data_IF_571643913917
#
_entry.id   IF_571643913917
#
_cell.length_a   1.000
_cell.length_b   1.000
_cell.length_c   1.000
_cell.angle_alpha   90.00
_cell.angle_beta   90.00
_cell.angle_gamma   90.00
#
_symmetry.space_group_name_H-M   'P 1'
#
loop_
_entity.id
_entity.type
_entity.pdbx_description
1 polymer ?
2 non-polymer ?
3 non-polymer ?
4 water ?
#
# COMPACT_ATOMS: atom_id res chain seq x y z
N UNK A 2 11.91 11.63 -29.50
CA UNK A 2 10.77 11.20 -28.64
C UNK A 2 10.16 12.39 -27.93
N UNK A 3 8.88 12.29 -27.59
CA UNK A 3 8.21 13.36 -26.84
C UNK A 3 8.18 12.86 -25.39
N UNK A 4 8.22 13.74 -24.41
CA UNK A 4 8.14 13.23 -23.02
C UNK A 4 6.71 13.01 -22.60
N UNK A 5 6.43 11.92 -21.86
CA UNK A 5 5.09 11.66 -21.32
C UNK A 5 5.20 12.36 -19.96
N UNK A 6 4.68 13.58 -19.89
CA UNK A 6 4.74 14.38 -18.68
C UNK A 6 3.88 13.76 -17.60
N UNK A 7 4.15 14.12 -16.34
CA UNK A 7 3.36 13.57 -15.26
C UNK A 7 2.33 14.57 -14.76
N UNK A 8 1.05 14.24 -14.92
CA UNK A 8 -0.01 15.12 -14.46
C UNK A 8 -0.08 15.23 -12.94
N UNK A 9 -0.61 16.34 -12.44
CA UNK A 9 -0.72 16.56 -11.00
C UNK A 9 -1.76 15.63 -10.42
N UNK A 10 -2.87 15.46 -11.14
CA UNK A 10 -3.95 14.60 -10.64
C UNK A 10 -3.61 13.12 -10.80
N UNK A 11 -3.88 12.34 -9.76
CA UNK A 11 -3.63 10.90 -9.79
C UNK A 11 -4.86 10.23 -10.41
N UNK A 12 -4.66 9.39 -11.42
CA UNK A 12 -5.77 8.71 -12.06
C UNK A 12 -5.51 7.21 -12.04
N UNK A 13 -6.24 6.47 -11.20
CA UNK A 13 -6.05 5.03 -11.15
C UNK A 13 -7.10 4.27 -11.96
N UNK A 14 -6.88 2.96 -12.07
CA UNK A 14 -7.78 2.09 -12.81
C UNK A 14 -9.11 1.81 -12.12
N UNK A 15 -9.22 2.17 -10.85
CA UNK A 15 -10.47 1.88 -10.19
C UNK A 15 -10.68 2.57 -8.88
N UNK A 16 -11.61 2.02 -8.12
CA UNK A 16 -11.97 2.54 -6.81
C UNK A 16 -11.34 1.72 -5.71
N UNK A 17 -10.93 2.40 -4.66
CA UNK A 17 -10.40 1.74 -3.49
C UNK A 17 -11.58 0.95 -2.90
N UNK A 18 -11.30 -0.11 -2.14
CA UNK A 18 -12.42 -0.88 -1.56
C UNK A 18 -13.18 -0.07 -0.53
N UNK A 19 -14.49 -0.24 -0.50
CA UNK A 19 -15.32 0.52 0.44
C UNK A 19 -15.04 0.24 1.91
N UNK A 20 -15.03 1.30 2.70
CA UNK A 20 -14.83 1.22 4.14
C UNK A 20 -16.04 0.49 4.72
N UNK A 21 -15.79 -0.50 5.56
CA UNK A 21 -16.86 -1.27 6.18
C UNK A 21 -17.11 -2.62 5.53
N UNK A 22 -16.59 -2.82 4.33
CA UNK A 22 -16.76 -4.08 3.59
C UNK A 22 -15.51 -4.94 3.72
N UNK A 23 -15.65 -6.26 3.47
CA UNK A 23 -14.52 -7.19 3.56
C UNK A 23 -13.41 -6.77 2.60
N UNK A 24 -12.18 -6.79 3.09
CA UNK A 24 -11.08 -6.40 2.24
C UNK A 24 -10.91 -7.45 1.14
N UNK A 25 -10.67 -6.99 -0.09
CA UNK A 25 -10.48 -7.94 -1.19
C UNK A 25 -9.32 -8.89 -0.88
N UNK A 26 -9.47 -10.15 -1.27
CA UNK A 26 -8.41 -11.10 -1.05
C UNK A 26 -7.18 -10.69 -1.86
N UNK A 27 -6.01 -11.09 -1.41
CA UNK A 27 -4.83 -10.83 -2.24
C UNK A 27 -3.80 -11.93 -2.07
N UNK A 28 -2.95 -12.05 -3.08
CA UNK A 28 -1.88 -13.02 -3.10
C UNK A 28 -0.64 -12.33 -3.66
N UNK A 29 0.06 -11.61 -2.80
CA UNK A 29 1.26 -10.87 -3.19
C UNK A 29 2.46 -11.80 -3.18
N UNK A 30 3.61 -11.31 -3.60
CA UNK A 30 4.83 -12.12 -3.63
C UNK A 30 5.84 -11.58 -2.64
N UNK A 31 6.39 -12.49 -1.84
CA UNK A 31 7.36 -12.11 -0.83
C UNK A 31 8.80 -12.18 -1.28
N UNK A 32 9.69 -11.79 -0.37
CA UNK A 32 11.12 -11.76 -0.64
C UNK A 32 11.72 -13.10 -1.02
N UNK A 33 11.07 -14.20 -0.65
CA UNK A 33 11.57 -15.52 -0.99
C UNK A 33 10.82 -16.11 -2.17
N UNK A 34 10.06 -15.26 -2.86
CA UNK A 34 9.26 -15.66 -4.03
C UNK A 34 8.08 -16.55 -3.69
N UNK A 35 7.76 -16.62 -2.40
CA UNK A 35 6.62 -17.39 -1.95
C UNK A 35 5.42 -16.46 -2.01
N UNK A 36 4.28 -16.91 -1.51
CA UNK A 36 3.10 -16.05 -1.55
C UNK A 36 2.81 -15.41 -0.21
N UNK A 37 2.32 -14.17 -0.25
CA UNK A 37 1.92 -13.47 0.96
C UNK A 37 0.43 -13.37 0.69
N UNK A 38 -0.32 -14.25 1.34
CA UNK A 38 -1.77 -14.36 1.17
C UNK A 38 -2.54 -13.61 2.24
N UNK A 39 -3.67 -13.01 1.86
CA UNK A 39 -4.44 -12.26 2.82
C UNK A 39 -4.98 -13.19 3.91
N UNK A 40 -5.11 -14.47 3.60
CA UNK A 40 -5.61 -15.41 4.60
C UNK A 40 -4.62 -15.55 5.75
N UNK A 41 -3.34 -15.27 5.48
CA UNK A 41 -2.28 -15.34 6.49
C UNK A 41 -2.43 -14.29 7.61
N UNK A 42 -3.23 -13.26 7.35
CA UNK A 42 -3.43 -12.21 8.35
C UNK A 42 -4.81 -12.23 8.98
N UNK A 43 -5.47 -13.37 8.92
CA UNK A 43 -6.79 -13.46 9.53
C UNK A 43 -6.64 -13.11 11.03
N UNK A 44 -7.58 -12.32 11.55
CA UNK A 44 -7.55 -11.92 12.96
C UNK A 44 -6.56 -10.84 13.35
N UNK A 45 -5.84 -10.31 12.37
CA UNK A 45 -4.84 -9.29 12.64
C UNK A 45 -5.13 -8.02 11.85
N UNK A 46 -4.85 -6.86 12.43
CA UNK A 46 -5.04 -5.61 11.68
C UNK A 46 -3.87 -5.51 10.72
N UNK A 47 -4.13 -4.96 9.54
CA UNK A 47 -3.10 -4.86 8.52
C UNK A 47 -3.08 -3.47 7.91
N UNK A 48 -1.88 -2.93 7.79
CA UNK A 48 -1.69 -1.63 7.15
C UNK A 48 -1.04 -1.90 5.80
N UNK A 49 -1.76 -1.60 4.70
CA UNK A 49 -1.18 -1.73 3.37
C UNK A 49 -0.69 -0.33 3.03
N UNK A 50 0.64 -0.18 2.99
CA UNK A 50 1.28 1.11 2.75
C UNK A 50 1.75 0.91 1.32
N UNK A 51 1.03 1.55 0.42
CA UNK A 51 1.24 1.35 -1.01
C UNK A 51 2.02 2.45 -1.70
N UNK A 52 3.03 2.04 -2.47
CA UNK A 52 3.90 3.01 -3.15
C UNK A 52 4.20 2.75 -4.63
N UNK A 53 4.46 3.83 -5.38
CA UNK A 53 4.79 3.65 -6.80
C UNK A 53 6.11 2.87 -6.82
N UNK A 54 6.99 3.17 -5.87
CA UNK A 54 8.23 2.42 -5.78
C UNK A 54 8.87 2.63 -4.40
N UNK A 55 9.48 1.59 -3.87
CA UNK A 55 10.15 1.70 -2.57
C UNK A 55 11.62 1.47 -2.87
N UNK A 56 11.98 1.60 -4.14
CA UNK A 56 13.36 1.37 -4.56
C UNK A 56 14.07 2.71 -4.58
N UNK A 57 14.43 3.15 -3.38
CA UNK A 57 15.12 4.42 -3.16
C UNK A 57 15.92 4.36 -1.87
N UNK A 58 17.12 4.96 -1.86
CA UNK A 58 17.95 4.95 -0.65
C UNK A 58 17.38 5.88 0.43
N UNK A 59 16.32 6.61 0.07
CA UNK A 59 15.65 7.53 0.98
C UNK A 59 14.49 6.94 1.77
N UNK A 60 14.51 7.18 3.08
CA UNK A 60 13.47 6.68 3.95
C UNK A 60 13.00 7.82 4.84
N UNK A 61 12.17 8.69 4.27
CA UNK A 61 11.66 9.83 5.01
C UNK A 61 11.24 9.45 6.42
N UNK A 62 11.66 10.25 7.39
CA UNK A 62 11.30 9.99 8.79
C UNK A 62 9.77 9.86 8.89
N UNK A 63 9.06 10.60 8.05
CA UNK A 63 7.60 10.54 8.05
C UNK A 63 7.12 9.11 7.78
N UNK A 64 7.79 8.42 6.86
CA UNK A 64 7.42 7.04 6.52
C UNK A 64 7.81 6.07 7.62
N UNK A 65 9.05 6.16 8.08
CA UNK A 65 9.55 5.28 9.14
C UNK A 65 8.71 5.45 10.41
N UNK A 66 8.51 6.70 10.81
CA UNK A 66 7.72 7.02 12.00
C UNK A 66 6.32 6.41 11.91
N UNK A 67 5.66 6.62 10.78
CA UNK A 67 4.33 6.07 10.57
C UNK A 67 4.34 4.55 10.67
N UNK A 68 5.28 3.90 9.97
CA UNK A 68 5.35 2.44 10.01
C UNK A 68 5.59 1.93 11.43
N UNK A 69 6.40 2.65 12.18
CA UNK A 69 6.70 2.23 13.54
C UNK A 69 5.49 2.40 14.46
N UNK A 70 4.77 3.51 14.33
CA UNK A 70 3.58 3.71 15.14
C UNK A 70 2.54 2.65 14.78
N UNK A 71 2.38 2.39 13.49
CA UNK A 71 1.40 1.41 13.03
C UNK A 71 1.70 0.03 13.62
N UNK A 72 2.96 -0.37 13.53
CA UNK A 72 3.39 -1.66 14.03
C UNK A 72 3.22 -1.68 15.56
N UNK A 73 3.43 -0.53 16.19
CA UNK A 73 3.28 -0.41 17.64
C UNK A 73 1.83 -0.60 18.05
N UNK A 74 0.89 -0.20 17.19
CA UNK A 74 -0.53 -0.35 17.49
C UNK A 74 -0.92 -1.82 17.39
N UNK A 75 0.01 -2.65 16.94
CA UNK A 75 -0.27 -4.07 16.81
C UNK A 75 -0.63 -4.53 15.41
N UNK A 76 -0.44 -3.67 14.41
CA UNK A 76 -0.76 -4.04 13.04
C UNK A 76 0.43 -4.63 12.29
N UNK A 77 0.14 -5.45 11.28
CA UNK A 77 1.19 -5.99 10.43
C UNK A 77 1.26 -4.94 9.32
N UNK A 78 2.46 -4.47 9.01
CA UNK A 78 2.62 -3.46 7.98
C UNK A 78 3.19 -4.09 6.72
N UNK A 79 2.51 -3.92 5.58
CA UNK A 79 3.03 -4.41 4.30
C UNK A 79 3.32 -3.21 3.42
N UNK A 80 4.55 -3.10 2.92
CA UNK A 80 4.88 -1.98 2.03
C UNK A 80 4.75 -2.65 0.68
N UNK A 81 3.67 -2.29 -0.01
CA UNK A 81 3.31 -2.89 -1.28
C UNK A 81 3.66 -2.03 -2.48
N UNK A 82 4.31 -2.64 -3.47
CA UNK A 82 4.66 -1.90 -4.68
C UNK A 82 4.86 -2.87 -5.83
N UNK A 83 5.04 -2.33 -7.03
CA UNK A 83 5.27 -3.15 -8.20
C UNK A 83 6.75 -3.49 -8.37
N UNK A 84 7.61 -3.04 -7.45
CA UNK A 84 9.02 -3.40 -7.54
C UNK A 84 9.12 -4.92 -7.37
N UNK A 85 10.12 -5.54 -8.00
CA UNK A 85 10.29 -6.97 -7.85
C UNK A 85 10.79 -7.19 -6.42
N UNK A 86 10.60 -8.40 -5.88
CA UNK A 86 11.04 -8.71 -4.51
C UNK A 86 12.51 -8.36 -4.29
N UNK A 87 13.33 -8.63 -5.31
CA UNK A 87 14.76 -8.37 -5.24
C UNK A 87 15.08 -6.93 -4.87
N UNK A 88 14.30 -5.99 -5.38
CA UNK A 88 14.54 -4.58 -5.13
C UNK A 88 13.88 -4.00 -3.89
N UNK A 89 13.01 -4.77 -3.25
CA UNK A 89 12.29 -4.24 -2.08
C UNK A 89 13.03 -4.28 -0.75
N UNK A 90 14.14 -5.01 -0.72
CA UNK A 90 14.94 -5.12 0.49
C UNK A 90 15.70 -3.82 0.77
N UNK A 91 15.64 -2.88 -0.17
CA UNK A 91 16.35 -1.62 -0.02
C UNK A 91 15.59 -0.53 0.72
N UNK A 92 14.30 -0.75 0.95
CA UNK A 92 13.46 0.24 1.63
C UNK A 92 13.45 0.16 3.15
N UNK A 93 13.50 1.32 3.80
CA UNK A 93 13.49 1.46 5.26
C UNK A 93 13.79 0.17 6.02
N UNK A 100 7.17 -6.66 12.62
CA UNK A 100 5.96 -7.00 11.86
C UNK A 100 5.77 -6.04 10.68
N UNK A 101 6.88 -5.66 10.04
CA UNK A 101 6.87 -4.75 8.89
C UNK A 101 7.65 -5.40 7.75
N UNK A 102 6.98 -5.70 6.64
CA UNK A 102 7.66 -6.34 5.53
C UNK A 102 7.18 -5.88 4.18
N UNK A 103 8.05 -5.94 3.17
CA UNK A 103 7.70 -5.54 1.80
C UNK A 103 6.97 -6.67 1.09
N UNK A 104 6.10 -6.33 0.15
CA UNK A 104 5.39 -7.34 -0.61
C UNK A 104 5.26 -6.75 -2.01
N UNK A 105 5.50 -7.58 -3.01
CA UNK A 105 5.48 -7.15 -4.41
C UNK A 105 4.23 -7.62 -5.15
N UNK A 106 3.64 -6.72 -5.94
CA UNK A 106 2.45 -7.03 -6.75
C UNK A 106 2.83 -7.31 -8.21
N UNK A 107 4.09 -7.64 -8.48
CA UNK A 107 4.52 -7.81 -9.86
C UNK A 107 3.80 -8.89 -10.66
N UNK A 108 3.29 -9.92 -9.98
CA UNK A 108 2.58 -10.98 -10.71
C UNK A 108 1.21 -11.35 -10.18
N UNK A 109 0.49 -10.39 -9.60
CA UNK A 109 -0.83 -10.67 -9.10
C UNK A 109 -1.70 -9.45 -9.35
N UNK A 110 -2.99 -9.62 -9.07
CA UNK A 110 -3.99 -8.60 -9.34
C UNK A 110 -4.25 -7.55 -8.27
N UNK A 111 -3.40 -7.49 -7.25
CA UNK A 111 -3.58 -6.52 -6.17
C UNK A 111 -3.90 -5.09 -6.65
N UNK A 112 -3.11 -4.55 -7.58
CA UNK A 112 -3.36 -3.19 -8.04
C UNK A 112 -4.73 -2.92 -8.63
N UNK A 113 -5.28 -3.90 -9.36
CA UNK A 113 -6.61 -3.74 -9.96
C UNK A 113 -7.71 -4.01 -8.95
N UNK A 114 -7.50 -5.03 -8.11
CA UNK A 114 -8.49 -5.39 -7.09
C UNK A 114 -8.65 -4.29 -6.05
N UNK A 115 -7.56 -3.56 -5.76
CA UNK A 115 -7.62 -2.49 -4.82
C UNK A 115 -7.81 -1.11 -5.47
N UNK A 116 -7.93 -1.10 -6.79
CA UNK A 116 -8.14 0.14 -7.53
C UNK A 116 -7.01 1.15 -7.40
N UNK A 117 -5.78 0.69 -7.25
CA UNK A 117 -4.67 1.63 -7.09
C UNK A 117 -3.65 1.68 -8.22
N UNK A 118 -3.77 0.82 -9.22
CA UNK A 118 -2.81 0.85 -10.32
C UNK A 118 -2.99 2.18 -11.06
N UNK A 119 -1.88 2.88 -11.33
CA UNK A 119 -1.93 4.16 -12.06
C UNK A 119 -2.28 3.87 -13.52
N UNK A 120 -3.25 4.61 -14.08
CA UNK A 120 -3.75 4.33 -15.43
C UNK A 120 -3.06 5.01 -16.59
N UNK A 121 -2.44 6.14 -16.33
CA UNK A 121 -1.81 6.87 -17.43
C UNK A 121 -0.56 7.58 -16.98
N UNK A 122 0.11 8.25 -17.92
CA UNK A 122 1.30 8.99 -17.57
C UNK A 122 2.55 8.13 -17.49
N UNK A 123 3.70 8.72 -17.18
CA UNK A 123 4.97 7.98 -17.09
C UNK A 123 4.98 6.85 -16.07
N UNK A 124 4.11 6.94 -15.07
CA UNK A 124 4.07 5.93 -14.01
C UNK A 124 2.98 4.90 -14.20
N UNK A 125 2.40 4.86 -15.39
CA UNK A 125 1.31 3.90 -15.68
C UNK A 125 1.75 2.48 -15.29
N UNK A 126 0.86 1.71 -14.66
CA UNK A 126 1.22 0.36 -14.28
C UNK A 126 1.83 0.20 -12.89
N UNK A 127 2.35 1.28 -12.30
CA UNK A 127 2.88 1.24 -10.93
C UNK A 127 1.68 1.52 -10.04
N UNK A 128 1.80 1.26 -8.73
CA UNK A 128 0.70 1.51 -7.81
C UNK A 128 0.78 2.93 -7.29
N UNK A 129 -0.36 3.60 -7.19
CA UNK A 129 -0.36 4.98 -6.67
C UNK A 129 -0.12 5.02 -5.16
N UNK A 130 0.42 6.14 -4.68
CA UNK A 130 0.63 6.29 -3.23
C UNK A 130 -0.76 6.20 -2.55
N UNK A 131 -0.90 5.27 -1.61
CA UNK A 131 -2.19 5.07 -0.98
C UNK A 131 -2.02 4.30 0.31
N UNK A 132 -3.04 4.38 1.14
CA UNK A 132 -3.05 3.67 2.40
C UNK A 132 -4.37 2.96 2.56
N UNK A 133 -4.31 1.67 2.90
CA UNK A 133 -5.54 0.94 3.17
C UNK A 133 -5.32 0.23 4.49
N UNK A 134 -6.25 0.42 5.42
CA UNK A 134 -6.17 -0.24 6.72
C UNK A 134 -7.26 -1.29 6.78
N UNK A 135 -6.85 -2.51 7.10
CA UNK A 135 -7.78 -3.63 7.24
C UNK A 135 -7.89 -3.95 8.73
N UNK A 136 -9.11 -3.91 9.25
CA UNK A 136 -9.31 -4.18 10.67
C UNK A 136 -9.08 -5.64 11.00
N UNK A 137 -8.88 -5.95 12.28
CA UNK A 137 -8.66 -7.34 12.69
C UNK A 137 -9.84 -8.20 12.28
N UNK A 138 -11.00 -7.57 12.12
CA UNK A 138 -12.19 -8.32 11.74
C UNK A 138 -12.27 -8.62 10.25
N UNK A 139 -11.27 -8.18 9.50
CA UNK A 139 -11.23 -8.43 8.08
C UNK A 139 -11.86 -7.38 7.17
N UNK A 140 -12.53 -6.39 7.75
CA UNK A 140 -13.16 -5.35 6.94
C UNK A 140 -12.25 -4.17 6.73
N UNK A 141 -12.44 -3.46 5.61
CA UNK A 141 -11.64 -2.28 5.34
C UNK A 141 -12.04 -1.25 6.38
N UNK A 142 -11.06 -0.71 7.11
CA UNK A 142 -11.36 0.28 8.14
C UNK A 142 -11.11 1.72 7.70
N UNK A 143 -10.24 1.89 6.70
CA UNK A 143 -9.88 3.24 6.26
C UNK A 143 -9.13 3.19 4.95
N UNK A 144 -9.37 4.17 4.07
CA UNK A 144 -8.63 4.25 2.84
C UNK A 144 -8.29 5.69 2.49
N UNK A 145 -7.18 5.85 1.79
CA UNK A 145 -6.81 7.16 1.27
C UNK A 145 -6.00 6.94 0.02
N UNK A 146 -6.51 7.43 -1.11
CA UNK A 146 -5.75 7.37 -2.35
C UNK A 146 -5.29 8.81 -2.45
N UNK A 147 -3.99 9.05 -2.27
CA UNK A 147 -3.52 10.43 -2.30
C UNK A 147 -3.88 11.00 -3.68
N UNK A 148 -4.70 12.06 -3.70
CA UNK A 148 -5.16 12.71 -4.93
C UNK A 148 -4.15 13.40 -5.81
N UNK A 149 -3.03 13.85 -5.25
CA UNK A 149 -2.05 14.54 -6.09
C UNK A 149 -0.69 13.95 -5.90
N UNK A 150 0.15 14.12 -6.92
CA UNK A 150 1.50 13.57 -6.91
C UNK A 150 2.42 13.98 -5.75
N UNK A 151 2.43 15.26 -5.39
CA UNK A 151 3.32 15.70 -4.32
C UNK A 151 2.63 15.93 -2.98
N UNK A 152 1.57 15.18 -2.71
CA UNK A 152 0.85 15.34 -1.45
C UNK A 152 1.24 14.21 -0.49
N UNK A 153 1.43 14.54 0.78
CA UNK A 153 1.81 13.53 1.76
C UNK A 153 0.52 12.88 2.31
N UNK A 154 0.55 11.57 2.55
CA UNK A 154 -0.66 10.90 3.06
C UNK A 154 -1.07 11.42 4.44
N UNK A 155 -2.35 11.30 4.76
CA UNK A 155 -2.83 11.74 6.06
C UNK A 155 -2.52 10.62 7.06
N UNK A 156 -1.32 10.62 7.61
CA UNK A 156 -0.93 9.58 8.55
C UNK A 156 -1.73 9.58 9.84
N UNK A 157 -2.11 10.77 10.29
CA UNK A 157 -2.86 10.90 11.54
C UNK A 157 -4.20 10.18 11.48
N UNK A 158 -4.94 10.39 10.39
CA UNK A 158 -6.25 9.76 10.23
C UNK A 158 -6.12 8.25 10.12
N UNK A 159 -5.10 7.78 9.39
CA UNK A 159 -4.87 6.33 9.24
C UNK A 159 -4.58 5.70 10.60
N UNK A 160 -3.79 6.40 11.42
CA UNK A 160 -3.46 5.89 12.75
C UNK A 160 -4.69 5.83 13.65
N UNK A 161 -5.59 6.80 13.54
CA UNK A 161 -6.82 6.76 14.35
C UNK A 161 -7.67 5.58 13.92
N UNK A 162 -7.70 5.31 12.62
CA UNK A 162 -8.47 4.17 12.17
C UNK A 162 -7.78 2.88 12.62
N UNK A 163 -6.44 2.86 12.60
CA UNK A 163 -5.69 1.68 13.02
C UNK A 163 -5.94 1.41 14.50
N UNK A 164 -5.86 2.46 15.30
CA UNK A 164 -6.09 2.30 16.73
C UNK A 164 -7.47 1.78 17.05
N UNK A 165 -8.43 2.12 16.20
CA UNK A 165 -9.81 1.72 16.40
C UNK A 165 -10.12 0.26 16.04
N UNK A 166 -9.25 -0.40 15.27
CA UNK A 166 -9.52 -1.77 14.83
C UNK A 166 -8.38 -2.77 15.08
N UNK A 167 -7.55 -2.46 16.06
CA UNK A 167 -6.40 -3.29 16.43
C UNK A 167 -6.75 -4.76 16.66
X LIG B 1 -16.92 5.82 -6.75
X LIG C 1 -6.72 -19.70 1.49
X LIG D 1 -4.42 20.87 -5.63
X LIG E 1 17.25 -2.36 -6.65
X LIG F 1 -3.58 10.39 -21.39
#
# INVERSE_FOLDING_TARGET
MAQITLRGNAINTVGELPAVGSPAPAFTLTGGDLGVISSDQFRGKSVLLNIFPSVDTPVCATSVRTFDERAAASGATVLCVSKDLPFAQKRFCGAEGTENVMPASAFRDSFGEDYGVTIADGPMAGLLARAIVVIGADGNVAYTELVPEIAQEPNYEAALAALGATSGSHHHHHH
YT3 Y
YT3 Y
YT3 Y
NH4 N
NH4 N
#
